data_IF_039407700328
#
_entry.id   IF_039407700328
#
_cell.length_a   1.000
_cell.length_b   1.000
_cell.length_c   1.000
_cell.angle_alpha   90.00
_cell.angle_beta   90.00
_cell.angle_gamma   90.00
#
_symmetry.space_group_name_H-M   'P 1'
#
loop_
_entity.id
_entity.type
_entity.pdbx_description
1 polymer ?
#
# COMPACT_ATOMS: atom_id res chain seq x y z
N UNK A 1 -24.89 0.92 -11.35
CA UNK A 1 -23.82 0.54 -10.77
C UNK A 1 -22.59 1.47 -11.45
N UNK A 2 -22.33 2.03 -10.93
CA UNK A 2 -21.23 3.50 -11.85
C UNK A 2 -20.17 2.54 -11.40
N UNK A 3 -19.58 2.24 -12.81
CA UNK A 3 -18.34 1.28 -13.02
C UNK A 3 -16.96 2.40 -12.94
N UNK A 4 -16.38 1.74 -11.63
CA UNK A 4 -15.06 2.64 -11.61
C UNK A 4 -14.25 1.89 -12.52
N UNK A 5 -13.26 2.52 -13.63
CA UNK A 5 -12.16 2.18 -14.72
C UNK A 5 -11.34 2.57 -14.26
N UNK A 6 -10.50 2.38 -13.74
CA UNK A 6 -8.59 2.57 -13.45
C UNK A 6 -8.10 2.93 -14.36
N UNK A 7 -7.43 3.45 -14.94
CA UNK A 7 -6.60 4.27 -16.37
C UNK A 7 -4.94 3.59 -15.73
N UNK A 8 -4.39 3.05 -17.06
CA UNK A 8 -3.06 2.89 -17.22
C UNK A 8 -2.37 4.28 -16.54
N UNK A 9 -1.62 3.68 -15.09
CA UNK A 9 -0.88 4.93 -14.83
C UNK A 9 0.33 5.51 -15.80
N UNK A 10 0.36 7.14 -15.29
CA UNK A 10 1.42 7.79 -16.43
C UNK A 10 2.56 7.20 -16.11
N UNK A 11 3.12 6.88 -14.91
CA UNK A 11 4.16 6.75 -14.26
C UNK A 11 4.26 5.68 -13.19
N UNK A 12 4.94 4.52 -13.17
CA UNK A 12 5.12 3.37 -12.13
C UNK A 12 6.49 3.90 -11.36
N UNK A 13 6.47 4.39 -9.94
CA UNK A 13 7.75 4.71 -9.54
C UNK A 13 7.78 3.13 -8.46
N UNK A 14 8.75 3.19 -8.27
CA UNK A 14 9.20 1.41 -7.90
C UNK A 14 10.82 1.15 -7.30
N UNK A 15 10.64 1.11 -5.71
CA UNK A 15 11.86 0.89 -4.67
C UNK A 15 11.81 -0.75 -3.85
N UNK A 16 13.06 -0.95 -4.14
CA UNK A 16 13.65 -2.33 -3.30
C UNK A 16 13.95 -1.59 -1.98
N UNK A 17 13.32 -1.68 -0.82
CA UNK A 17 13.70 -0.56 0.44
C UNK A 17 14.06 -2.32 1.51
N UNK A 18 15.85 -1.78 1.72
CA UNK A 18 16.42 -2.14 2.43
C UNK A 18 16.38 -2.23 3.92
N UNK A 19 16.53 -3.37 4.78
CA UNK A 19 16.50 -3.19 6.24
C UNK A 19 16.87 -1.98 6.97
N UNK A 20 16.67 -1.32 7.67
CA UNK A 20 16.67 -0.21 8.13
C UNK A 20 16.49 -0.57 9.76
N UNK A 21 17.66 -0.63 10.65
CA UNK A 21 17.49 -0.67 12.12
C UNK A 21 16.69 -2.18 12.24
N UNK A 22 15.22 -1.88 13.18
CA UNK A 22 14.29 -2.86 13.26
C UNK A 22 13.43 -2.94 12.19
N UNK A 23 13.14 -2.31 11.27
CA UNK A 23 12.30 -1.82 10.29
C UNK A 23 12.45 -3.14 9.03
N UNK A 24 11.63 -4.27 9.17
CA UNK A 24 12.41 -5.59 8.38
C UNK A 24 12.70 -4.69 7.09
N UNK A 25 11.58 -4.29 6.53
CA UNK A 25 11.53 -3.73 5.20
C UNK A 25 10.85 -5.47 3.95
N UNK A 26 11.06 -4.85 2.90
CA UNK A 26 10.85 -6.04 2.39
C UNK A 26 12.29 -6.34 0.74
N UNK A 27 13.07 -7.08 0.96
CA UNK A 27 14.23 -7.19 0.34
C UNK A 27 13.45 -8.09 -1.21
N UNK A 28 12.32 -8.59 -1.44
CA UNK A 28 12.16 -9.42 -2.37
C UNK A 28 11.03 -8.59 -3.23
N UNK A 29 10.24 -7.76 -2.77
CA UNK A 29 9.53 -7.14 -3.59
C UNK A 29 9.45 -5.58 -3.57
N UNK A 30 9.20 -4.64 -4.25
CA UNK A 30 9.64 -3.45 -4.21
C UNK A 30 8.11 -2.57 -3.75
N UNK A 31 7.90 -1.96 -3.35
CA UNK A 31 7.12 -0.86 -3.20
C UNK A 31 6.43 -0.55 -4.08
N UNK A 32 5.97 -0.01 -4.69
CA UNK A 32 4.90 0.32 -5.49
C UNK A 32 4.37 1.77 -5.75
N UNK A 33 4.31 2.93 -6.46
CA UNK A 33 3.17 4.37 -6.58
C UNK A 33 3.07 3.66 -8.07
N UNK A 34 1.71 3.81 -8.36
CA UNK A 34 1.16 4.31 -9.33
C UNK A 34 0.53 5.80 -9.33
N UNK A 35 0.84 5.99 -10.52
CA UNK A 35 0.33 7.87 -10.73
C UNK A 35 -0.91 8.22 -11.03
N UNK A 36 -1.72 8.31 -10.57
CA UNK A 36 -2.57 9.01 -11.44
C UNK A 36 -3.82 7.90 -11.74
N UNK A 37 -3.48 6.92 -11.24
CA UNK A 37 -4.50 5.67 -11.70
C UNK A 37 -6.11 6.14 -11.61
N UNK A 38 -7.11 6.31 -10.41
CA UNK A 38 -8.02 6.93 -10.54
C UNK A 38 -8.02 8.04 -10.88
N UNK A 39 -9.06 8.25 -11.83
CA UNK A 39 -9.56 9.64 -12.15
C UNK A 39 -11.09 10.31 -10.34
N UNK A 40 -10.96 10.45 -9.71
CA UNK A 40 -11.85 11.06 -8.17
C UNK A 40 -12.90 12.20 -8.72
N UNK A 41 -13.37 12.27 -9.98
CA UNK A 41 -14.02 12.95 -10.09
C UNK A 41 -16.00 12.59 -10.18
N UNK A 42 -16.18 11.36 -10.42
CA UNK A 42 -17.45 10.40 -10.40
C UNK A 42 -17.11 9.00 -9.60
N UNK A 43 -16.01 9.01 -9.35
CA UNK A 43 -16.06 7.32 -8.37
C UNK A 43 -16.30 7.81 -6.87
N UNK A 44 -17.17 6.90 -6.44
CA UNK A 44 -17.27 6.72 -5.19
C UNK A 44 -16.60 6.05 -4.31
N UNK A 45 -15.94 6.38 -2.97
CA UNK A 45 -15.11 5.09 -2.06
C UNK A 45 -15.41 4.07 -1.92
N UNK A 46 -16.55 3.84 -2.11
CA UNK A 46 -17.70 2.18 -2.49
C UNK A 46 -17.18 1.74 -3.56
N UNK A 47 -17.23 2.39 -4.76
CA UNK A 47 -16.78 1.99 -6.08
C UNK A 47 -15.73 1.13 -6.35
N UNK A 48 -14.36 1.97 -5.61
CA UNK A 48 -13.25 1.76 -5.97
C UNK A 48 -12.88 0.09 -4.66
N UNK A 49 -13.38 0.44 -3.85
CA UNK A 49 -13.41 -0.74 -2.76
C UNK A 49 -14.09 -2.04 -3.03
N UNK A 50 -15.48 -2.17 -4.33
CA UNK A 50 -15.34 -2.87 -4.61
C UNK A 50 -15.04 -3.45 -5.67
N UNK A 51 -14.22 -2.91 -6.54
CA UNK A 51 -13.10 -3.03 -7.26
C UNK A 51 -12.08 -3.90 -6.66
N UNK A 52 -11.28 -3.10 -5.57
CA UNK A 52 -10.67 -3.91 -4.88
C UNK A 52 -10.87 -5.37 -4.13
N UNK A 53 -12.22 -5.09 -3.72
CA UNK A 53 -12.82 -6.52 -3.42
C UNK A 53 -13.01 -7.91 -4.37
N UNK A 54 -13.50 -7.27 -5.71
CA UNK A 54 -13.83 -8.00 -6.86
C UNK A 54 -12.12 -8.61 -7.23
N UNK A 55 -11.24 -8.00 -7.14
CA UNK A 55 -9.55 -8.20 -7.28
C UNK A 55 -8.82 -8.64 -5.75
N UNK A 56 -9.96 -9.24 -4.71
CA UNK A 56 -9.63 -10.19 -3.83
C UNK A 56 -8.92 -9.32 -2.99
N UNK A 57 -9.17 -8.08 -3.11
CA UNK A 57 -8.32 -6.95 -1.70
C UNK A 57 -8.69 -6.49 -0.99
N UNK A 58 -9.67 -6.93 0.42
CA UNK A 58 -10.49 -6.94 0.97
C UNK A 58 -10.32 -6.05 2.64
N UNK A 59 -11.11 -6.02 3.24
CA UNK A 59 -11.39 -5.70 4.25
C UNK A 59 -10.59 -4.11 4.74
N UNK A 60 -11.21 -3.32 3.71
CA UNK A 60 -10.78 -1.86 2.99
C UNK A 60 -11.87 -0.84 4.13
N UNK A 61 -11.01 0.18 4.89
CA UNK A 61 -11.20 0.92 5.13
C UNK A 61 -10.95 2.28 4.27
N UNK A 62 -11.66 3.67 5.10
CA UNK A 62 -11.79 4.53 4.82
C UNK A 62 -10.70 5.77 6.15
N UNK A 63 -10.17 6.00 5.41
CA UNK A 63 -9.36 6.85 6.91
C UNK A 63 -8.08 7.63 6.13
N UNK A 64 -6.95 8.35 7.35
CA UNK A 64 -5.90 9.12 7.21
C UNK A 64 -4.62 7.99 7.05
N UNK A 65 -3.72 8.33 7.01
CA UNK A 65 -2.24 7.58 7.33
C UNK A 65 -1.87 7.79 8.66
N UNK A 66 -1.12 6.77 9.57
CA UNK A 66 -0.55 7.22 10.33
C UNK A 66 0.65 8.32 11.03
N UNK A 67 0.22 8.92 11.61
CA UNK A 67 1.88 10.18 11.55
C UNK A 67 3.35 9.52 12.21
N UNK A 68 3.23 7.95 12.65
CA UNK A 68 4.30 7.31 13.37
C UNK A 68 4.10 5.96 12.24
N UNK A 69 5.85 5.72 12.23
CA UNK A 69 5.72 4.24 11.82
C UNK A 69 5.25 3.67 12.04
N UNK A 70 4.71 2.40 11.24
CA UNK A 70 3.84 1.10 11.46
C UNK A 70 4.31 0.36 10.30
N UNK A 71 4.32 -1.13 10.50
CA UNK A 71 4.35 -2.08 9.03
C UNK A 71 3.64 -3.42 10.09
N UNK A 72 2.92 -3.93 8.74
CA UNK A 72 2.21 -5.39 8.00
C UNK A 72 3.08 -6.90 8.16
N UNK A 73 3.61 -7.31 9.29
CA UNK A 73 4.04 -8.53 8.61
C UNK A 73 3.58 -9.94 8.06
N UNK A 74 2.38 -9.25 8.16
CA UNK A 74 1.62 -10.84 7.79
C UNK A 74 1.02 -10.57 6.65
N UNK A 75 0.99 -9.23 5.91
CA UNK A 75 0.28 -9.29 4.80
C UNK A 75 0.73 -8.00 3.63
N UNK A 76 0.65 -8.04 2.98
CA UNK A 76 0.99 -6.61 1.95
C UNK A 76 -0.46 -5.45 2.06
N UNK A 77 -0.53 -4.20 1.99
CA UNK A 77 -1.20 -3.14 1.77
C UNK A 77 -1.52 -2.40 0.70
N UNK A 78 -2.44 -1.89 -0.02
CA UNK A 78 -2.87 -1.23 -0.70
C UNK A 78 -3.14 0.03 -0.22
N UNK A 79 -3.22 0.91 -0.67
CA UNK A 79 -3.68 2.26 0.24
C UNK A 79 -4.28 3.51 -1.79
N UNK A 80 -5.28 3.69 -1.65
CA UNK A 80 -6.06 4.28 -2.56
C UNK A 80 -6.10 6.02 -2.51
N UNK A 81 -5.17 6.65 -2.63
CA UNK A 81 -5.56 8.09 -2.11
C UNK A 81 -6.85 9.20 -2.98
N UNK A 82 -7.70 9.32 -2.32
CA UNK A 82 -9.42 9.63 -2.46
C UNK A 82 -9.48 10.89 -2.34
N UNK A 83 -9.17 11.34 -1.45
CA UNK A 83 -8.58 13.09 -1.09
C UNK A 83 -7.48 13.73 -0.84
N UNK A 84 -7.48 15.05 -0.93
CA UNK A 84 -6.07 15.73 -1.32
C UNK A 84 -4.92 14.93 -1.51
N UNK A 85 -4.14 15.58 -0.45
CA UNK A 85 -2.70 15.37 -1.36
C UNK A 85 -1.78 15.35 0.63
N UNK A 86 -0.27 15.17 0.31
CA UNK A 86 0.71 14.98 1.40
C UNK A 86 2.15 14.33 1.09
N UNK A 87 2.98 13.80 2.06
CA UNK A 87 4.03 12.89 1.91
C UNK A 87 3.90 12.11 2.74
N UNK A 88 4.24 11.04 2.20
CA UNK A 88 4.47 9.50 2.80
C UNK A 88 6.13 9.44 2.91
N UNK A 89 6.59 8.90 3.71
CA UNK A 89 7.92 8.28 4.26
C UNK A 89 7.88 6.53 4.58
N UNK A 90 8.45 5.73 3.65
CA UNK A 90 8.51 4.62 3.48
C UNK A 90 9.94 3.80 3.90
N UNK A 91 9.77 2.75 4.74
CA UNK A 91 11.28 1.90 5.01
C UNK A 91 12.10 2.83 6.23
N UNK A 92 10.84 3.35 7.32
CA UNK A 92 12.02 3.69 8.29
C UNK A 92 12.12 5.40 8.20
N UNK A 93 13.05 5.68 9.26
CA UNK A 93 13.45 6.94 9.41
C UNK A 93 14.59 7.41 8.45
N UNK A 94 14.98 6.48 7.86
CA UNK A 94 16.16 6.73 6.48
C UNK A 94 15.37 6.50 5.67
N UNK A 95 14.10 5.90 5.57
CA UNK A 95 13.36 5.68 4.07
C UNK A 95 13.20 6.86 3.01
N UNK A 96 12.75 6.53 2.28
CA UNK A 96 12.19 7.09 0.88
C UNK A 96 11.39 8.09 1.11
N UNK A 97 10.61 9.18 1.06
CA UNK A 97 9.46 10.06 0.93
C UNK A 97 9.22 10.43 -0.46
N UNK A 98 7.75 9.97 -0.46
CA UNK A 98 7.18 10.27 -1.78
C UNK A 98 6.28 11.08 -1.50
N UNK A 99 5.53 12.13 -2.69
CA UNK A 99 4.63 12.64 -2.72
C UNK A 99 3.41 11.77 -3.48
N UNK A 100 2.17 11.93 -2.56
CA UNK A 100 1.09 11.38 -2.73
C UNK A 100 -0.31 12.12 -3.25
N UNK A 101 -1.63 11.97 -3.75
CA UNK A 101 -2.43 12.77 -3.92
C UNK A 101 -3.53 12.42 -4.43
N UNK A 102 -4.33 12.41 -4.63
CA UNK A 102 -5.49 12.17 -5.25
C UNK A 102 -5.41 11.55 -6.37
N UNK A 103 -5.96 10.11 -6.61
CA UNK A 103 -6.12 9.10 -7.97
C UNK A 103 -4.69 8.12 -8.34
N UNK A 104 -3.91 8.64 -7.00
CA UNK A 104 -2.66 7.69 -7.20
C UNK A 104 -3.03 6.36 -5.64
N UNK A 105 -1.95 5.27 -6.21
CA UNK A 105 -2.28 4.00 -5.64
C UNK A 105 -0.88 3.65 -4.72
N UNK A 106 -0.72 3.63 -3.75
CA UNK A 106 0.36 2.83 -3.45
C UNK A 106 0.42 1.29 -2.96
N UNK A 107 0.91 0.40 -3.42
CA UNK A 107 1.23 -1.13 -3.15
C UNK A 107 2.59 -1.13 -2.12
N UNK A 108 2.19 -1.37 -1.29
CA UNK A 108 3.02 -1.24 0.21
C UNK A 108 3.49 -3.29 0.45
N UNK A 109 4.58 -3.29 -0.02
CA UNK A 109 5.09 -5.25 0.36
C UNK A 109 5.19 -5.39 2.10
N UNK A 110 4.64 -6.45 2.75
CA UNK A 110 5.02 -6.83 3.67
C UNK A 110 6.19 -6.26 4.65
N UNK A 111 5.65 -5.83 5.35
CA UNK A 111 7.48 -5.49 6.43
C UNK A 111 7.57 -4.42 5.93
N UNK A 112 7.31 -3.18 5.03
CA UNK A 112 8.09 -2.16 4.55
C UNK A 112 7.30 -0.90 5.70
N UNK A 113 7.79 -0.19 6.91
CA UNK A 113 7.36 0.91 7.48
C UNK A 113 7.27 1.77 6.91
N UNK A 114 5.82 2.71 7.19
CA UNK A 114 5.50 3.88 6.77
C UNK A 114 4.80 4.52 7.67
N UNK A 115 5.09 5.90 7.33
CA UNK A 115 4.16 6.91 7.94
C UNK A 115 4.01 8.25 7.03
N UNK A 116 3.05 8.91 7.51
CA UNK A 116 2.75 10.71 6.78
C UNK A 116 3.58 11.42 7.55
N UNK A 117 4.36 12.44 6.97
CA UNK A 117 4.41 13.79 7.36
C UNK A 117 4.19 15.04 7.44
N UNK A 118 3.37 14.85 6.56
CA UNK A 118 2.34 15.83 6.41
C UNK A 118 1.11 15.48 5.16
N UNK A 119 0.12 16.00 5.42
CA UNK A 119 -1.12 15.67 4.68
C UNK A 119 -2.11 17.00 4.88
N UNK A 120 -2.93 17.27 3.59
CA UNK A 120 -3.83 18.14 3.64
C UNK A 120 -5.31 18.07 4.37
N UNK A 121 -5.82 18.78 5.17
CA UNK A 121 -6.62 18.66 5.91
C UNK A 121 -7.81 17.83 5.61
N UNK A 122 -8.05 17.89 4.04
CA UNK A 122 -9.33 16.92 3.71
C UNK A 122 -8.69 15.47 3.16
N UNK A 123 -7.16 15.26 3.57
CA UNK A 123 -7.10 13.65 3.00
C UNK A 123 -7.83 12.70 3.46
N UNK A 124 -7.62 11.67 2.51
CA UNK A 124 -8.60 10.43 2.92
C UNK A 124 -8.01 9.47 1.53
N UNK A 125 -7.70 8.15 2.22
CA UNK A 125 -7.38 7.02 1.36
C UNK A 125 -8.46 5.77 1.71
N UNK A 126 -8.02 4.92 0.69
CA UNK A 126 -8.86 3.63 1.05
C UNK A 126 -7.48 2.60 1.28
N UNK A 127 -7.33 2.20 2.51
CA UNK A 127 -6.56 0.97 3.16
C UNK A 127 -7.13 -0.54 2.55
N UNK A 128 -6.65 -1.78 2.00
CA UNK A 128 -7.33 -2.83 1.61
C UNK A 128 -5.92 -3.95 1.64
N UNK A 129 -6.36 -4.90 2.23
CA UNK A 129 -5.69 -5.97 2.09
C UNK A 129 -5.73 -7.49 1.41
N UNK A 130 -4.69 -8.28 1.04
CA UNK A 130 -4.87 -9.29 -0.36
C UNK A 130 -5.62 -10.29 0.58
N UNK A 131 -6.15 -10.89 0.05
CA UNK A 131 -7.00 -12.30 0.07
C UNK A 131 -7.34 -12.99 1.93
N UNK A 132 -8.20 -11.50 2.60
CA UNK A 132 -9.19 -11.46 3.66
C UNK A 132 -8.02 -12.37 4.66
N UNK A 133 -6.55 -12.09 4.80
CA UNK A 133 -5.66 -12.06 5.88
C UNK A 133 -5.82 -11.42 6.89
N UNK A 134 -5.77 -11.90 7.99
CA UNK A 134 -5.49 -10.66 9.40
C UNK A 134 -4.20 -9.72 9.06
N UNK A 135 -3.97 -8.65 9.51
CA UNK A 135 -3.08 -7.62 9.48
C UNK A 135 -2.84 -7.09 11.32
N UNK A 136 -1.40 -7.23 11.02
CA UNK A 136 -1.39 -6.83 12.40
C UNK A 136 -0.27 -5.61 12.27
N UNK A 137 -0.29 -4.94 13.86
CA UNK A 137 0.53 -3.28 14.01
C UNK A 137 1.99 -3.90 14.54
N UNK A 138 3.08 -3.40 13.72
CA UNK A 138 4.46 -3.51 14.17
C UNK A 138 5.10 -2.02 14.35
N UNK A 139 5.97 -1.90 15.10
CA UNK A 139 6.01 -0.62 15.37
C UNK A 139 7.86 -0.28 14.87
N UNK A 140 8.36 -1.70 14.66
CA UNK A 140 10.32 -1.68 14.96
C UNK A 140 10.84 -2.07 16.07
N UNK A 141 10.33 -2.70 16.99
CA UNK A 141 10.87 -2.91 18.12
C UNK A 141 11.16 -4.49 18.00
N UNK A 142 12.99 -4.54 18.87
CA UNK A 142 13.61 -5.65 18.40
C UNK A 142 13.42 -6.74 19.10
N UNK A 143 11.80 -6.85 20.11
CA UNK A 143 11.26 -8.13 20.45
C UNK A 143 10.29 -8.73 19.85
N UNK A 144 9.56 -7.89 18.36
CA UNK A 144 9.27 -8.03 16.88
C UNK A 144 9.83 -9.52 16.49
N UNK A 145 11.30 -9.07 16.27
CA UNK A 145 12.26 -10.82 15.60
C UNK A 145 12.33 -11.87 16.62
N UNK A 146 12.47 -12.87 16.11
CA UNK A 146 12.55 -13.15 14.49
C UNK A 146 10.73 -13.16 13.56
N UNK A 147 10.38 -13.31 14.77
CA UNK A 147 8.64 -13.68 13.97
C UNK A 147 8.25 -12.63 13.01
N UNK A 148 8.12 -11.14 12.89
CA UNK A 148 7.93 -10.42 11.68
C UNK A 148 8.75 -11.22 10.31
N UNK A 149 10.14 -11.39 10.65
CA UNK A 149 10.77 -12.04 9.28
C UNK A 149 10.25 -13.03 8.74
N UNK A 150 9.80 -14.21 9.73
CA UNK A 150 9.31 -15.58 9.35
C UNK A 150 7.76 -15.00 8.60
N UNK A 151 7.09 -13.95 9.00
CA UNK A 151 5.66 -13.30 8.61
C UNK A 151 5.74 -12.91 7.25
N UNK A 152 6.74 -12.39 7.49
CA UNK A 152 6.94 -11.27 5.91
C UNK A 152 7.55 -12.70 4.94
N UNK A 153 8.25 -13.28 5.27
CA UNK A 153 8.25 -14.16 3.96
C UNK A 153 7.14 -14.98 3.59
N UNK A 154 6.30 -15.54 4.53
CA UNK A 154 5.21 -16.13 4.41
C UNK A 154 4.20 -15.30 3.61
N UNK A 155 4.12 -14.09 3.75
CA UNK A 155 3.19 -13.52 2.96
C UNK A 155 2.80 -13.36 1.16
N UNK A 156 4.20 -14.30 0.95
CA UNK A 156 4.23 -15.30 -0.57
C UNK A 156 3.96 -13.95 -1.94
N UNK A 157 3.43 -14.61 -2.80
CA UNK A 157 3.06 -13.28 -4.14
C UNK A 157 1.42 -13.23 -3.87
N UNK A 158 0.76 -12.20 -3.86
CA UNK A 158 -0.68 -12.01 -4.14
C UNK A 158 -1.08 -12.87 -5.23
N UNK A 159 -2.14 -13.04 -5.46
CA UNK A 159 -2.51 -14.01 -6.96
C UNK A 159 -3.49 -13.11 -8.30
N UNK A 160 -3.29 -11.78 -7.02
CA UNK A 160 -3.89 -10.66 -8.16
C UNK A 160 -3.49 -9.00 -7.94
N UNK A 161 -2.70 -8.22 -8.79
CA UNK A 161 -3.21 -6.56 -8.35
C UNK A 161 -4.07 -5.96 -8.14
N UNK A 162 -4.02 -5.51 -6.93
CA UNK A 162 -5.18 -4.69 -6.33
C UNK A 162 -6.25 -3.62 -7.33
N UNK A 163 -5.83 -3.47 -8.63
CA UNK A 163 -6.68 -2.71 -9.47
C UNK A 163 -6.77 -3.49 -10.51
N UNK A 164 -5.60 -4.21 -11.22
CA UNK A 164 -5.97 -4.53 -12.45
C UNK A 164 -5.99 -5.97 -12.45
N UNK A 165 -6.39 -6.98 -11.14
CA UNK A 165 -6.66 -7.88 -11.41
C UNK A 165 -5.35 -8.95 -11.88
N UNK A 166 -5.61 -10.05 -12.04
CA UNK A 166 -4.67 -11.54 -12.39
C UNK A 166 -3.89 -11.05 -12.89
N UNK A 167 -3.78 -9.88 -14.45
CA UNK A 167 -2.61 -9.78 -15.28
C UNK A 167 -2.38 -8.38 -15.03
N UNK A 168 -2.35 -7.68 -13.61
CA UNK A 168 -2.12 -6.49 -13.61
C UNK A 168 -0.40 -6.09 -13.34
N UNK A 169 -0.23 -5.12 -13.19
CA UNK A 169 1.36 -4.07 -13.55
C UNK A 169 2.21 -4.47 -12.31
N UNK A 170 1.56 -5.06 -11.09
CA UNK A 170 2.15 -5.39 -10.01
C UNK A 170 3.17 -6.69 -10.49
N UNK A 171 2.64 -7.62 -11.27
CA UNK A 171 3.60 -8.86 -11.50
C UNK A 171 4.75 -8.56 -12.50
N UNK A 172 4.69 -7.15 -12.99
CA UNK A 172 5.30 -6.42 -13.70
C UNK A 172 7.10 -6.10 -13.00
N UNK A 173 6.67 -6.32 -11.82
CA UNK A 173 7.69 -6.08 -10.61
C UNK A 173 8.02 -6.97 -9.65
N UNK A 174 6.76 -7.75 -9.02
CA UNK A 174 7.04 -8.55 -8.10
C UNK A 174 7.17 -10.16 -9.33
N UNK A 175 8.55 -10.89 -8.20
CA UNK A 175 8.68 -12.08 -8.87
C UNK A 175 9.07 -13.13 -7.66
#
# INVERSE_FOLDING_TARGET
>A
MDTVKPVTPQEVLHELIQTSGFFPNNSRYPLLLYKQTFVITNQSAQAIQDLLGRNHWGKSWVDSIYDYHHYHSTTHEVLVMIEGEGTVQFGGDKGKIYEVKEGDVVIIPAGVAHKSLSLSRDFKCIGAYPWDVGFDMNYGAAEEHPHVDEQIKNAGLPQSDPVFGMHGLLFDYWK
#
